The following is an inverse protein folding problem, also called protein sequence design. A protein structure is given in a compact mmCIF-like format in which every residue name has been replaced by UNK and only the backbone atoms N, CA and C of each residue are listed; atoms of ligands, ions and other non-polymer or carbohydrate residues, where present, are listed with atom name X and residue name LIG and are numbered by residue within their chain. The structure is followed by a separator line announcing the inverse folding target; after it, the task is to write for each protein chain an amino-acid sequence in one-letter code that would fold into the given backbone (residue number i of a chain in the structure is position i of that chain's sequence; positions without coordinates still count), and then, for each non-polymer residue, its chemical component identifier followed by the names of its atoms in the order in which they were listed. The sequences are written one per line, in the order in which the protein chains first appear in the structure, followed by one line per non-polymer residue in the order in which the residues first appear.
data_IF_539545255626
#
_entry.id   IF_539545255626
#
_cell.length_a   1.000
_cell.length_b   1.000
_cell.length_c   1.000
_cell.angle_alpha   90.00
_cell.angle_beta   90.00
_cell.angle_gamma   90.00
#
_symmetry.space_group_name_H-M   'P 1'
#
loop_
_entity.id
_entity.type
_entity.pdbx_description
1 polymer ?
#
# COMPACT_ATOMS: atom_id res chain seq x y z
N UNK A 1 28.29 -36.45 -0.33
CA UNK A 1 26.82 -35.48 0.39
C UNK A 1 27.92 -35.54 1.63
N UNK A 2 27.38 -34.42 2.14
CA UNK A 2 28.37 -33.81 3.60
C UNK A 2 26.91 -33.81 4.77
N UNK A 3 25.50 -33.64 4.40
CA UNK A 3 24.68 -33.26 5.11
C UNK A 3 22.96 -33.51 4.49
N UNK A 4 22.00 -34.09 5.35
CA UNK A 4 21.01 -34.01 5.03
C UNK A 4 20.06 -33.08 6.12
N UNK A 5 19.43 -32.70 5.82
CA UNK A 5 18.26 -31.90 6.23
C UNK A 5 16.69 -32.51 5.93
N UNK A 6 16.24 -32.63 6.63
CA UNK A 6 15.19 -33.07 6.59
C UNK A 6 13.96 -32.26 7.03
N UNK A 7 13.48 -30.92 6.07
CA UNK A 7 11.90 -30.33 6.36
C UNK A 7 10.81 -30.77 6.21
N UNK A 8 9.81 -30.20 6.70
CA UNK A 8 8.28 -30.50 6.57
C UNK A 8 7.84 -30.82 4.70
N UNK A 9 8.54 -29.77 4.02
CA UNK A 9 7.97 -30.04 2.65
C UNK A 9 8.80 -30.48 1.71
N UNK A 10 9.98 -30.38 2.47
CA UNK A 10 11.42 -30.63 1.23
C UNK A 10 12.72 -30.67 2.28
N UNK A 11 13.33 -31.60 1.93
CA UNK A 11 14.60 -32.40 1.91
C UNK A 11 15.62 -31.76 1.67
N UNK A 12 16.39 -31.26 2.29
CA UNK A 12 18.11 -30.47 1.78
C UNK A 12 19.81 -30.72 1.49
N UNK A 13 20.01 -31.49 0.65
CA UNK A 13 20.92 -32.70 0.52
C UNK A 13 22.42 -31.63 0.22
N UNK A 14 23.45 -31.50 1.54
CA UNK A 14 24.21 -30.69 1.04
C UNK A 14 25.27 -31.39 0.43
N UNK A 15 25.92 -30.95 -0.54
CA UNK A 15 27.12 -31.96 -1.22
C UNK A 15 28.20 -30.88 -1.45
N UNK A 16 29.75 -31.15 -1.10
CA UNK A 16 30.36 -30.14 -1.41
C UNK A 16 31.31 -30.81 -3.15
N UNK A 17 30.95 -29.67 -3.35
CA UNK A 17 32.10 -30.04 -5.04
C UNK A 17 33.57 -30.34 -5.20
N UNK A 18 33.91 -31.67 -5.81
CA UNK A 18 35.36 -31.73 -5.78
C UNK A 18 36.00 -30.41 -6.22
N UNK A 19 37.50 -30.08 -5.64
CA UNK A 19 38.37 -29.59 -6.21
C UNK A 19 38.52 -29.50 -7.64
N UNK A 20 38.85 -27.92 -8.49
CA UNK A 20 38.26 -28.04 -9.86
C UNK A 20 37.49 -28.10 -10.25
N UNK A 21 35.72 -28.59 -9.99
CA UNK A 21 34.27 -28.28 -9.98
C UNK A 21 34.03 -27.17 -10.03
N UNK A 22 33.42 -26.52 -11.53
CA UNK A 22 32.72 -24.86 -11.38
C UNK A 22 31.46 -25.46 -10.64
N UNK A 23 30.97 -24.55 -9.75
CA UNK A 23 29.92 -24.27 -9.39
C UNK A 23 28.48 -24.48 -10.84
N UNK A 24 29.23 -23.43 -11.78
CA UNK A 24 28.08 -23.14 -12.59
C UNK A 24 27.54 -25.07 -13.49
N UNK A 25 28.69 -25.58 -13.27
CA UNK A 25 28.20 -26.75 -14.53
C UNK A 25 27.13 -27.86 -13.58
N UNK A 26 27.47 -27.67 -11.83
CA UNK A 26 26.54 -28.46 -11.53
C UNK A 26 24.96 -27.71 -11.40
N UNK A 27 24.91 -26.69 -10.87
CA UNK A 27 23.97 -26.05 -11.91
C UNK A 27 22.99 -25.84 -12.40
N UNK A 28 23.61 -26.05 -13.34
CA UNK A 28 22.98 -26.46 -15.15
C UNK A 28 22.55 -27.49 -15.09
N UNK A 29 23.10 -28.64 -14.39
CA UNK A 29 22.26 -29.72 -14.53
C UNK A 29 20.83 -30.19 -13.65
N UNK A 30 20.69 -28.92 -13.42
CA UNK A 30 18.95 -28.91 -11.94
C UNK A 30 18.32 -29.55 -12.98
N UNK A 31 18.01 -29.07 -14.65
CA UNK A 31 16.80 -29.95 -15.40
C UNK A 31 17.26 -31.48 -15.44
N UNK A 32 18.13 -31.76 -15.71
CA UNK A 32 18.59 -33.51 -15.88
C UNK A 32 18.14 -34.02 -14.76
N UNK A 33 19.01 -33.19 -13.36
CA UNK A 33 18.89 -34.01 -12.10
C UNK A 33 17.23 -34.02 -11.72
N UNK A 34 16.91 -32.85 -12.00
CA UNK A 34 15.04 -33.06 -11.38
C UNK A 34 13.95 -34.44 -12.35
N UNK A 35 14.57 -34.61 -13.20
CA UNK A 35 13.78 -35.32 -14.64
C UNK A 35 14.63 -36.78 -13.64
N UNK A 36 16.11 -36.94 -13.38
CA UNK A 36 16.61 -38.35 -12.94
C UNK A 36 15.92 -38.80 -11.32
N UNK A 37 15.39 -37.82 -10.77
CA UNK A 37 14.74 -38.06 -9.33
C UNK A 37 13.62 -37.86 -9.40
N UNK A 38 12.26 -37.95 -10.43
CA UNK A 38 10.97 -37.68 -10.66
C UNK A 38 10.55 -36.81 -10.36
N UNK A 39 11.03 -35.59 -9.82
CA UNK A 39 10.50 -34.82 -9.10
C UNK A 39 9.73 -33.78 -9.67
N UNK A 40 8.77 -33.30 -8.99
CA UNK A 40 7.80 -32.45 -9.98
C UNK A 40 8.76 -31.06 -9.80
N UNK A 41 9.66 -30.17 -9.40
CA UNK A 41 10.76 -29.33 -9.24
C UNK A 41 12.14 -29.54 -8.28
N UNK A 42 13.03 -28.79 -8.54
CA UNK A 42 14.23 -28.84 -7.92
C UNK A 42 14.50 -27.58 -7.52
N UNK A 43 15.17 -27.04 -6.72
CA UNK A 43 15.95 -26.23 -6.31
C UNK A 43 17.40 -26.38 -5.91
N UNK A 44 18.41 -25.82 -6.92
CA UNK A 44 19.88 -25.56 -5.93
C UNK A 44 19.88 -24.18 -5.48
N UNK A 45 20.53 -24.34 -4.21
CA UNK A 45 21.35 -23.47 -3.45
C UNK A 45 22.69 -23.23 -3.54
N UNK A 46 23.16 -22.63 -4.25
CA UNK A 46 24.71 -22.82 -4.25
C UNK A 46 25.21 -21.51 -4.49
N UNK A 47 26.44 -20.80 -3.66
CA UNK A 47 26.77 -21.60 -2.61
C UNK A 47 25.72 -21.44 -1.17
N UNK A 48 25.72 -22.75 -0.20
CA UNK A 48 25.08 -22.30 1.12
C UNK A 48 25.57 -21.16 1.75
N UNK A 49 24.59 -20.09 2.24
CA UNK A 49 25.15 -18.93 3.33
C UNK A 49 26.37 -19.54 4.39
N UNK A 50 27.63 -19.21 4.43
CA UNK A 50 28.23 -19.67 5.59
C UNK A 50 29.21 -20.76 4.82
N UNK A 51 28.84 -21.96 3.96
CA UNK A 51 29.04 -23.06 4.03
C UNK A 51 29.57 -23.23 2.69
N UNK A 52 30.93 -24.44 2.13
CA UNK A 52 31.40 -24.49 1.16
C UNK A 52 30.85 -25.86 0.78
N UNK A 53 29.57 -25.37 0.52
CA UNK A 53 28.73 -26.85 -0.06
C UNK A 53 27.44 -26.36 -1.15
N UNK A 54 26.97 -26.89 -1.68
CA UNK A 54 25.59 -27.04 -2.23
C UNK A 54 24.25 -27.54 -2.11
N UNK A 55 23.27 -26.76 -1.53
CA UNK A 55 22.60 -27.09 -0.96
C UNK A 55 21.39 -27.70 -2.59
N UNK A 56 20.88 -29.07 -2.31
CA UNK A 56 19.92 -29.54 -3.24
C UNK A 56 18.92 -29.64 -2.89
N UNK A 57 17.72 -29.01 -2.62
CA UNK A 57 15.99 -28.83 -2.17
C UNK A 57 15.50 -29.83 -3.02
N UNK A 58 14.61 -30.88 -2.14
CA UNK A 58 13.75 -32.10 -3.00
C UNK A 58 12.48 -31.99 -2.44
N UNK A 59 11.49 -32.12 -3.15
CA UNK A 59 10.24 -32.04 -2.41
C UNK A 59 9.90 -33.56 -1.61
N UNK A 60 9.57 -33.52 -0.43
CA UNK A 60 9.32 -34.66 0.33
C UNK A 60 8.26 -35.45 -0.42
N UNK A 61 7.93 -36.44 -0.82
CA UNK A 61 6.81 -37.81 -1.15
C UNK A 61 5.95 -37.00 -0.43
N UNK A 62 6.02 -36.94 0.91
CA UNK A 62 4.72 -36.41 1.89
C UNK A 62 5.49 -35.38 2.49
N UNK A 63 4.44 -34.37 2.82
CA UNK A 63 4.85 -33.51 3.57
C UNK A 63 3.95 -33.05 4.51
N UNK A 64 4.43 -32.48 5.54
CA UNK A 64 4.01 -32.27 7.09
C UNK A 64 3.50 -31.17 6.86
N UNK A 65 1.86 -30.52 7.35
CA UNK A 65 1.61 -29.24 7.80
C UNK A 65 2.55 -28.73 8.69
N UNK A 66 2.90 -27.36 8.57
CA UNK A 66 3.77 -26.54 9.53
C UNK A 66 2.65 -25.72 10.29
N UNK A 67 2.09 -26.51 11.66
CA UNK A 67 0.35 -25.54 12.34
C UNK A 67 0.92 -24.07 12.88
N UNK A 68 0.28 -23.67 12.97
CA UNK A 68 0.58 -21.88 13.68
C UNK A 68 0.87 -21.96 15.02
N UNK A 69 0.51 -23.29 15.79
CA UNK A 69 0.20 -23.35 17.09
C UNK A 69 1.92 -23.73 17.39
N UNK A 70 2.33 -24.29 16.66
CA UNK A 70 3.85 -25.09 17.01
C UNK A 70 4.71 -23.72 16.83
N UNK A 71 4.11 -22.46 16.20
CA UNK A 71 5.00 -21.79 15.69
C UNK A 71 5.08 -20.47 16.93
N UNK A 72 3.73 -20.00 18.08
CA UNK A 72 3.27 -19.55 18.40
C UNK A 72 3.38 -20.25 19.88
N UNK A 73 3.87 -21.39 19.88
CA UNK A 73 4.31 -21.93 21.40
C UNK A 73 5.51 -21.93 21.18
N UNK A 74 6.23 -21.90 20.49
CA UNK A 74 7.93 -21.50 20.15
C UNK A 74 8.25 -21.00 21.03
N UNK A 75 9.96 -21.03 21.60
CA UNK A 75 10.57 -20.38 22.12
C UNK A 75 10.92 -18.94 21.70
N UNK A 76 11.37 -18.82 20.35
CA UNK A 76 11.49 -17.61 19.38
C UNK A 76 10.48 -16.86 19.38
N UNK A 77 8.75 -17.19 19.24
CA UNK A 77 7.54 -16.26 19.70
C UNK A 77 7.60 -15.91 20.87
N UNK A 78 7.53 -17.03 22.04
CA UNK A 78 7.41 -16.58 23.07
C UNK A 78 8.33 -15.67 23.44
N UNK A 79 9.66 -15.75 23.74
CA UNK A 79 10.70 -15.00 24.00
C UNK A 79 10.50 -13.06 23.20
N UNK A 80 10.02 -13.20 22.10
CA UNK A 80 9.82 -11.94 21.18
C UNK A 80 8.85 -11.34 22.37
N UNK A 81 9.77 -9.87 22.76
CA UNK A 81 8.91 -8.72 22.90
C UNK A 81 8.19 -7.94 22.67
N UNK A 82 8.09 -7.77 21.34
CA UNK A 82 7.39 -6.64 19.74
C UNK A 82 6.05 -7.10 20.00
N UNK A 83 5.04 -6.41 19.96
CA UNK A 83 4.12 -6.82 20.28
C UNK A 83 3.74 -7.01 18.51
N UNK A 84 4.69 -6.82 17.42
CA UNK A 84 4.14 -6.83 15.95
C UNK A 84 5.03 -7.94 15.27
N UNK A 85 5.24 -8.77 16.40
CA UNK A 85 5.77 -9.98 15.68
C UNK A 85 4.95 -10.92 15.15
N UNK A 86 5.40 -11.90 14.14
CA UNK A 86 4.94 -12.60 13.37
C UNK A 86 5.43 -14.39 13.40
N UNK A 87 4.44 -15.05 13.33
CA UNK A 87 5.06 -16.50 13.07
C UNK A 87 4.86 -16.63 11.77
N UNK A 88 5.97 -16.89 10.85
CA UNK A 88 6.02 -17.06 9.72
C UNK A 88 5.84 -18.59 9.34
N UNK A 89 6.83 -19.33 10.36
CA UNK A 89 7.23 -20.87 9.87
C UNK A 89 8.37 -21.54 10.06
N UNK A 90 8.32 -22.51 9.32
CA UNK A 90 9.72 -23.21 9.25
C UNK A 90 10.66 -23.02 8.29
N UNK A 91 11.58 -23.50 8.32
CA UNK A 91 12.78 -23.67 7.06
C UNK A 91 13.40 -24.80 7.01
N UNK A 92 13.61 -25.07 6.21
CA UNK A 92 14.20 -26.59 5.27
C UNK A 92 14.98 -27.11 6.79
N UNK A 93 15.60 -26.88 7.49
CA UNK A 93 16.27 -27.24 9.02
C UNK A 93 15.32 -27.64 10.03
N UNK A 94 14.26 -27.14 9.70
CA UNK A 94 13.32 -27.35 10.75
C UNK A 94 13.23 -26.39 11.99
N UNK A 95 13.98 -25.00 11.75
CA UNK A 95 14.20 -23.88 12.43
C UNK A 95 12.96 -23.25 12.47
N UNK A 96 12.69 -22.91 13.36
CA UNK A 96 11.38 -21.86 13.82
C UNK A 96 11.79 -20.20 13.02
N UNK A 97 11.03 -19.84 11.94
CA UNK A 97 11.57 -18.47 11.87
C UNK A 97 10.22 -17.20 12.56
N UNK A 98 10.41 -16.43 13.12
CA UNK A 98 9.60 -15.33 13.59
C UNK A 98 10.34 -14.08 13.04
N UNK A 99 9.15 -12.86 12.45
CA UNK A 99 9.60 -11.64 12.15
C UNK A 99 9.12 -10.93 12.80
N UNK A 100 9.29 -9.44 13.03
CA UNK A 100 9.30 -8.32 13.90
C UNK A 100 8.95 -7.02 12.86
N UNK A 101 7.78 -6.44 13.06
CA UNK A 101 7.76 -4.97 11.90
C UNK A 101 8.36 -4.15 12.65
N UNK A 102 8.45 -3.90 14.10
CA UNK A 102 9.33 -2.99 14.29
C UNK A 102 11.05 -2.62 13.69
N UNK A 103 11.95 -3.50 13.06
CA UNK A 103 12.63 -3.99 12.96
C UNK A 103 12.39 -3.98 10.96
N UNK A 104 11.48 -4.30 10.65
CA UNK A 104 10.88 -4.22 9.34
C UNK A 104 10.11 -3.78 8.86
N UNK A 105 9.78 -2.53 8.97
CA UNK A 105 8.85 -1.25 9.51
C UNK A 105 7.42 -1.88 8.25
N UNK A 106 7.44 -2.40 7.09
CA UNK A 106 6.39 -2.30 6.13
C UNK A 106 6.86 -3.64 5.82
N UNK A 107 6.20 -4.80 5.27
CA UNK A 107 6.45 -5.46 4.65
C UNK A 107 5.12 -5.96 3.10
N UNK A 108 5.49 -6.61 2.10
CA UNK A 108 5.38 -6.43 1.01
C UNK A 108 4.91 -8.15 0.73
N UNK A 109 3.37 -8.63 0.59
CA UNK A 109 3.50 -10.08 0.31
C UNK A 109 3.13 -10.78 -0.79
N UNK A 110 3.59 -11.41 -1.86
CA UNK A 110 3.18 -11.43 -3.35
C UNK A 110 3.00 -13.13 -3.77
N UNK A 111 1.94 -13.42 -4.64
CA UNK A 111 2.09 -14.88 -5.25
C UNK A 111 0.74 -15.12 -6.02
N UNK A 112 0.80 -16.27 -7.28
CA UNK A 112 -0.56 -16.30 -7.42
C UNK A 112 -1.67 -17.06 -6.40
N UNK A 113 -2.59 -16.99 -7.21
CA UNK A 113 -3.79 -17.75 -6.88
C UNK A 113 -3.94 -18.68 -5.97
N UNK A 114 -3.89 -19.45 -4.64
CA UNK A 114 -3.87 -20.77 -3.95
C UNK A 114 -2.49 -21.23 -3.84
N UNK A 115 -1.46 -20.29 -3.88
CA UNK A 115 -0.21 -19.77 -3.65
C UNK A 115 0.36 -20.36 -1.93
N UNK A 116 -1.01 -19.66 -0.88
CA UNK A 116 -0.80 -19.87 0.43
C UNK A 116 -0.73 -18.32 1.01
N UNK A 117 -0.87 -17.31 0.28
CA UNK A 117 -1.21 -15.40 0.29
C UNK A 117 -2.17 -15.49 1.60
N UNK A 118 -3.54 -15.91 1.46
CA UNK A 118 -4.27 -15.31 2.19
C UNK A 118 -4.14 -15.67 3.89
N UNK A 119 -3.87 -17.31 3.96
CA UNK A 119 -3.57 -18.17 5.02
C UNK A 119 -2.45 -17.50 5.97
N UNK A 120 -1.14 -16.89 5.03
CA UNK A 120 -0.29 -16.10 5.85
C UNK A 120 -0.36 -14.65 6.28
N UNK A 121 -1.51 -14.10 5.72
CA UNK A 121 -2.15 -13.14 6.07
C UNK A 121 -2.72 -13.09 7.65
N UNK A 122 -3.62 -14.29 7.61
CA UNK A 122 -4.44 -14.67 9.12
C UNK A 122 -3.19 -15.00 9.67
N UNK A 123 -2.31 -15.90 9.37
CA UNK A 123 -1.63 -16.24 10.48
C UNK A 123 -0.23 -14.82 10.81
N UNK A 124 -0.32 -14.25 10.54
CA UNK A 124 0.15 -12.37 10.79
C UNK A 124 -0.82 -11.72 11.97
N UNK A 125 -2.12 -11.58 11.61
CA UNK A 125 -3.27 -11.02 12.07
C UNK A 125 -2.82 -12.04 13.57
N UNK A 126 -3.24 -13.39 12.94
CA UNK A 126 -3.54 -13.76 15.11
C UNK A 126 -1.61 -14.09 15.59
N UNK A 127 -0.85 -13.98 14.60
CA UNK A 127 -0.11 -14.46 15.89
C UNK A 127 0.36 -13.71 16.88
N UNK A 128 -0.11 -11.15 15.94
CA UNK A 128 -0.17 -10.55 16.55
C UNK A 128 -1.63 -10.74 17.36
N UNK A 129 -2.49 -11.35 17.42
CA UNK A 129 -3.80 -11.41 18.56
C UNK A 129 -3.18 -12.26 19.65
N UNK A 130 -2.42 -13.27 19.28
CA UNK A 130 -1.91 -14.28 20.74
C UNK A 130 -0.81 -13.51 21.81
N UNK A 131 0.06 -12.20 20.97
CA UNK A 131 0.71 -11.86 21.73
C UNK A 131 0.43 -10.50 22.59
N UNK A 132 -0.55 -9.67 21.70
CA UNK A 132 -0.33 -8.05 21.79
C UNK A 132 -2.38 -7.87 22.32
N UNK A 133 -2.32 -6.89 23.49
CA UNK A 133 -3.85 -6.45 23.69
C UNK A 133 -4.00 -4.73 22.86
N UNK A 134 -5.33 -4.76 22.57
CA UNK A 134 -5.83 -3.64 21.24
C UNK A 134 -4.97 -2.48 22.17
N UNK A 135 -4.48 -2.44 22.97
CA UNK A 135 -3.95 -1.31 24.09
C UNK A 135 -2.30 -1.35 23.43
N UNK A 136 -1.77 -2.23 22.54
CA UNK A 136 -0.66 -2.63 22.20
C UNK A 136 -0.36 -2.04 21.02
N UNK A 137 -1.33 -3.24 19.83
CA UNK A 137 -1.54 -3.07 18.57
C UNK A 137 -3.20 -2.70 18.26
N UNK A 138 -3.40 -1.86 17.01
CA UNK A 138 -4.69 -1.65 16.42
C UNK A 138 -4.25 -2.16 15.10
N UNK A 139 -5.42 -2.34 14.22
CA UNK A 139 -5.56 -2.95 12.81
C UNK A 139 -6.52 -1.33 12.00
N UNK A 140 -5.77 -1.48 10.59
CA UNK A 140 -6.80 -1.25 9.75
C UNK A 140 -6.93 -1.96 8.68
N UNK A 141 -7.77 -2.84 9.02
CA UNK A 141 -8.29 -3.87 7.73
C UNK A 141 -8.90 -3.66 6.51
N UNK A 142 -8.22 -3.73 5.18
CA UNK A 142 -8.52 -3.98 3.84
C UNK A 142 -8.73 -4.67 2.92
N UNK A 143 -10.08 -5.06 2.67
CA UNK A 143 -10.52 -6.25 1.88
C UNK A 143 -11.55 -6.09 1.07
N UNK A 144 -11.02 -5.34 -0.09
CA UNK A 144 -12.14 -5.34 -1.29
C UNK A 144 -12.65 -6.34 -2.07
N UNK A 145 -12.16 -7.71 -1.41
CA UNK A 145 -13.08 -8.74 -1.78
C UNK A 145 -13.88 -9.32 -0.94
N UNK A 146 -14.21 -8.57 0.14
CA UNK A 146 -14.80 -9.24 1.30
C UNK A 146 -14.52 -10.60 1.69
N UNK A 147 -13.76 -11.17 1.26
CA UNK A 147 -13.14 -12.57 1.37
C UNK A 147 -12.63 -13.24 2.38
N UNK A 148 -11.30 -12.75 2.46
CA UNK A 148 -9.97 -13.16 3.50
C UNK A 148 -10.54 -12.34 5.25
N UNK A 149 -10.66 -10.97 5.08
CA UNK A 149 -10.32 -10.23 6.50
C UNK A 149 -11.86 -9.90 7.34
N UNK A 150 -12.96 -10.20 6.59
CA UNK A 150 -14.68 -9.70 7.22
C UNK A 150 -14.42 -10.59 8.07
N UNK A 151 -14.36 -11.92 8.11
CA UNK A 151 -14.01 -12.39 9.52
C UNK A 151 -13.70 -11.97 10.85
N UNK A 152 -12.37 -10.68 10.60
CA UNK A 152 -11.96 -10.28 12.06
C UNK A 152 -12.77 -8.85 12.36
N UNK A 153 -14.30 -8.65 11.71
CA UNK A 153 -14.98 -7.79 12.37
C UNK A 153 -15.59 -7.23 13.44
N UNK A 154 -15.30 -8.49 14.28
CA UNK A 154 -15.61 -8.65 15.86
C UNK A 154 -14.38 -8.27 16.63
N UNK A 155 -13.32 -8.36 16.04
CA UNK A 155 -11.75 -8.16 16.66
C UNK A 155 -11.78 -6.51 17.74
N UNK A 156 -11.25 -6.34 18.45
CA UNK A 156 -11.52 -5.57 19.61
C UNK A 156 -10.49 -4.39 18.63
N UNK A 157 -9.40 -5.24 18.23
CA UNK A 157 -7.66 -4.48 17.15
C UNK A 157 -8.37 -3.71 17.07
N UNK A 158 -9.83 -3.40 16.20
CA UNK A 158 -9.99 -2.97 14.53
C UNK A 158 -10.09 -1.05 15.27
N UNK A 159 -9.60 -0.14 14.57
CA UNK A 159 -9.88 1.24 14.47
C UNK A 159 -10.94 1.46 13.85
N UNK A 160 -11.53 1.17 13.04
CA UNK A 160 -12.50 1.25 12.03
C UNK A 160 -12.72 -0.45 11.59
N UNK A 161 -14.49 -0.27 11.05
CA UNK A 161 -15.25 -1.01 10.45
C UNK A 161 -13.81 -2.08 8.98
N UNK A 162 -13.95 -3.35 9.30
CA UNK A 162 -13.34 -3.81 7.58
C UNK A 162 -13.36 -3.32 6.23
N UNK A 163 -12.82 -2.41 5.70
CA UNK A 163 -13.06 -1.23 4.70
C UNK A 163 -12.58 -2.59 3.06
N UNK A 164 -14.29 -2.28 2.67
CA UNK A 164 -14.77 -3.69 1.78
C UNK A 164 -14.62 -2.66 0.35
N UNK A 165 -14.70 -1.51 0.39
CA UNK A 165 -15.19 -0.55 -0.93
C UNK A 165 -13.54 0.24 -1.33
N UNK A 166 -13.57 0.18 -2.52
CA UNK A 166 -12.11 0.30 -2.88
C UNK A 166 -11.80 2.30 -2.72
N UNK A 167 -12.52 2.62 -2.63
CA UNK A 167 -13.01 4.37 -2.74
C UNK A 167 -12.98 4.71 -0.96
N UNK A 168 -13.18 4.07 -0.16
CA UNK A 168 -13.27 3.82 1.51
C UNK A 168 -11.69 4.13 1.88
N UNK A 169 -10.78 2.62 0.87
CA UNK A 169 -9.80 1.97 1.39
C UNK A 169 -8.70 3.47 1.29
N UNK A 170 -9.03 4.17 0.02
CA UNK A 170 -8.07 5.15 0.08
C UNK A 170 -8.58 6.22 0.90
N UNK A 171 -9.30 6.35 1.60
CA UNK A 171 -9.83 7.14 2.63
C UNK A 171 -9.03 6.52 3.90
N UNK A 172 -9.12 5.43 4.34
CA UNK A 172 -8.50 4.79 5.41
C UNK A 172 -7.08 4.78 5.21
N UNK A 173 -5.97 4.98 4.26
CA UNK A 173 -5.13 4.99 4.16
C UNK A 173 -4.38 6.63 4.51
N UNK A 174 -5.50 7.68 3.75
CA UNK A 174 -5.04 8.55 4.45
C UNK A 174 -5.31 9.51 5.65
N UNK A 175 -6.36 8.19 6.59
CA UNK A 175 -6.58 8.26 8.24
C UNK A 175 -4.98 7.94 8.68
N UNK A 176 -4.87 6.52 8.23
CA UNK A 176 -3.50 6.44 8.79
C UNK A 176 -2.29 7.41 8.48
N UNK A 177 -2.37 8.04 7.41
CA UNK A 177 -1.16 9.29 7.30
C UNK A 177 -1.48 10.28 8.66
N UNK A 178 -2.91 10.78 8.63
CA UNK A 178 -3.18 11.34 9.65
C UNK A 178 -2.80 11.29 10.74
N UNK A 179 -3.16 10.40 11.30
CA UNK A 179 -2.71 9.84 12.35
C UNK A 179 -1.30 9.74 13.11
N UNK A 180 -0.32 9.00 11.59
CA UNK A 180 1.15 8.58 11.63
C UNK A 180 1.65 10.73 12.25
N UNK A 181 0.95 11.67 11.41
CA UNK A 181 1.33 13.24 11.27
C UNK A 181 0.62 13.59 12.34
N UNK A 182 -0.01 13.40 13.25
CA UNK A 182 -0.75 13.47 14.50
C UNK A 182 0.29 12.95 15.67
N UNK A 183 0.82 11.60 15.74
CA UNK A 183 1.59 11.56 16.47
C UNK A 183 2.94 12.04 16.62
N UNK A 184 3.60 12.78 15.31
CA UNK A 184 4.77 13.21 15.55
C UNK A 184 4.34 14.41 16.67
N UNK A 185 3.36 15.67 16.00
CA UNK A 185 3.08 16.52 17.02
C UNK A 185 3.00 16.22 18.50
N UNK A 186 2.85 15.34 18.92
CA UNK A 186 2.15 14.95 20.33
C UNK A 186 3.86 14.40 20.39
N UNK A 187 4.25 13.63 19.88
CA UNK A 187 5.77 13.50 19.95
C UNK A 187 6.69 14.68 20.49
N UNK A 188 6.61 15.65 19.58
CA UNK A 188 7.27 16.73 19.69
C UNK A 188 7.61 17.46 20.74
N UNK A 189 5.71 17.81 21.62
CA UNK A 189 5.42 18.31 22.37
C UNK A 189 5.60 17.58 23.65
N UNK A 190 6.20 16.56 23.95
CA UNK A 190 7.32 15.63 24.63
C UNK A 190 8.38 15.42 24.64
N UNK A 191 8.96 15.83 23.74
CA UNK A 191 10.40 15.54 23.17
C UNK A 191 10.45 14.47 23.60
N UNK A 192 9.64 13.38 22.54
CA UNK A 192 9.87 12.14 22.35
C UNK A 192 10.48 12.22 20.91
N UNK A 193 11.02 11.16 20.27
CA UNK A 193 12.03 10.88 19.05
C UNK A 193 11.02 10.03 17.96
N UNK A 194 10.02 8.99 18.85
CA UNK A 194 9.42 7.92 18.07
C UNK A 194 8.50 7.58 19.13
N UNK A 195 7.87 6.29 19.10
CA UNK A 195 6.55 5.76 19.92
C UNK A 195 7.27 5.16 20.96
N UNK A 196 8.51 4.41 20.47
CA UNK A 196 8.75 3.77 22.18
C UNK A 196 9.02 4.47 23.17
N UNK A 197 10.21 5.89 22.74
CA UNK A 197 10.49 6.93 23.62
C UNK A 197 8.75 7.33 24.23
N UNK A 198 7.89 7.87 23.28
CA UNK A 198 6.87 8.61 23.85
C UNK A 198 5.82 7.91 24.90
N UNK A 199 5.70 6.56 25.14
CA UNK A 199 5.06 5.29 26.09
C UNK A 199 6.32 5.14 26.98
N UNK A 200 6.88 5.44 26.41
CA UNK A 200 7.87 5.21 27.91
C UNK A 200 7.96 6.19 28.95
N UNK A 201 8.00 8.24 28.54
CA UNK A 201 7.62 8.54 29.28
C UNK A 201 6.03 8.72 29.87
N UNK A 202 5.27 7.91 29.33
CA UNK A 202 3.96 8.44 29.71
C UNK A 202 3.76 7.69 31.28
N UNK A 203 3.36 8.52 32.54
CA UNK A 203 3.27 7.46 33.68
C UNK A 203 2.07 7.12 33.76
N UNK A 204 1.33 7.60 32.95
CA UNK A 204 -0.31 6.84 33.13
C UNK A 204 -0.51 6.17 31.32
N UNK A 205 -0.26 4.89 31.86
CA UNK A 205 -0.63 3.75 30.65
C UNK A 205 -1.23 3.76 29.79
N UNK A 206 -2.48 4.07 30.10
CA UNK A 206 -3.94 4.67 29.18
C UNK A 206 -3.77 5.53 28.55
N UNK A 207 -2.56 6.50 28.57
CA UNK A 207 -1.99 7.58 27.55
C UNK A 207 -0.78 7.30 26.63
N UNK A 208 -0.38 5.68 26.44
CA UNK A 208 0.32 4.82 25.82
C UNK A 208 -0.66 4.80 24.40
N UNK A 209 0.80 4.95 23.38
CA UNK A 209 0.07 4.54 22.00
C UNK A 209 -0.02 3.40 21.16
N UNK A 210 -1.43 2.61 20.84
CA UNK A 210 -0.52 1.47 20.13
C UNK A 210 -0.04 1.73 19.11
N UNK A 211 0.60 0.17 18.05
CA UNK A 211 1.04 0.30 17.01
C UNK A 211 0.35 0.07 16.32
N UNK A 212 0.21 0.69 15.26
CA UNK A 212 -1.17 0.99 14.31
C UNK A 212 -0.34 0.04 12.95
N UNK A 213 -0.95 -1.05 12.57
CA UNK A 213 -0.62 -2.01 11.66
C UNK A 213 -1.89 -1.94 10.60
N UNK A 214 -1.50 -1.43 9.37
CA UNK A 214 -2.54 -1.37 8.05
C UNK A 214 -2.14 -2.08 7.31
N UNK A 215 -3.31 -3.42 7.03
CA UNK A 215 -3.00 -4.73 6.02
C UNK A 215 -4.28 -4.33 4.77
N UNK A 216 -3.76 -4.80 3.79
CA UNK A 216 -4.16 -4.81 2.30
C UNK A 216 -3.94 -6.55 2.02
N UNK A 217 -5.20 -6.91 1.60
CA UNK A 217 -5.19 -7.87 1.39
C UNK A 217 -4.70 -7.61 -0.52
N UNK A 218 -5.55 -6.86 -1.23
CA UNK A 218 -5.23 -6.96 -2.58
C UNK A 218 -4.98 -5.66 -2.92
N UNK A 219 -3.66 -5.35 -3.27
CA UNK A 219 -3.34 -3.73 -3.49
C UNK A 219 -3.97 -2.96 -5.08
N UNK A 220 -3.46 -4.80 -5.68
CA UNK A 220 -4.17 -4.35 -7.32
C UNK A 220 -5.22 -3.75 -7.14
N UNK A 221 -6.74 -4.42 -6.46
CA UNK A 221 -8.09 -3.91 -6.91
C UNK A 221 -7.78 -1.94 -6.05
N UNK A 222 -7.05 -1.48 -5.26
CA UNK A 222 -6.63 -0.34 -5.10
C UNK A 222 -6.27 0.40 -6.06
N UNK A 223 -5.05 -0.05 -6.96
CA UNK A 223 -4.14 1.04 -7.88
C UNK A 223 -4.90 0.95 -8.84
N UNK A 224 -6.37 -0.16 -9.29
CA UNK A 224 -7.31 0.25 -10.25
C UNK A 224 -7.85 1.10 -10.34
N UNK A 225 -8.72 1.70 -9.01
CA UNK A 225 -9.25 2.74 -8.64
C UNK A 225 -8.71 3.90 -8.28
N UNK A 226 -8.00 4.36 -7.58
CA UNK A 226 -7.12 5.27 -7.36
C UNK A 226 -5.60 4.96 -6.76
N UNK A 227 -5.03 4.91 -8.35
CA UNK A 227 -3.03 4.97 -7.85
C UNK A 227 -2.76 5.73 -7.40
N UNK A 228 -2.96 6.86 -7.52
CA UNK A 228 -1.93 8.14 -7.28
C UNK A 228 -2.58 8.69 -5.61
N UNK A 229 -3.41 8.67 -5.02
CA UNK A 229 -3.90 8.51 -3.88
C UNK A 229 -3.21 7.53 -2.71
N UNK A 230 -3.42 6.25 -3.19
CA UNK A 230 -3.16 5.03 -2.99
C UNK A 230 -1.41 4.89 -2.90
N UNK A 231 -0.52 4.86 -3.82
CA UNK A 231 0.53 4.62 -3.70
C UNK A 231 1.08 6.64 -2.92
N UNK A 232 1.12 7.38 -2.90
CA UNK A 232 1.29 8.62 -2.04
C UNK A 232 0.69 8.32 -0.88
N UNK A 233 0.09 7.73 -0.40
CA UNK A 233 -0.46 7.30 1.09
C UNK A 233 0.56 6.59 1.72
N UNK A 234 0.51 5.30 0.81
CA UNK A 234 1.79 3.88 1.03
C UNK A 234 3.02 4.54 0.89
N UNK A 235 3.62 5.48 0.37
CA UNK A 235 4.93 5.99 0.33
C UNK A 235 5.33 7.28 1.30
N UNK A 236 4.04 8.16 1.64
CA UNK A 236 4.30 9.01 3.10
C UNK A 236 4.02 7.91 4.40
N UNK A 237 3.79 6.53 4.53
CA UNK A 237 3.42 6.26 5.47
C UNK A 237 4.70 5.26 5.32
N UNK A 238 5.02 4.67 4.60
CA UNK A 238 6.62 3.89 4.67
C UNK A 238 7.73 4.21 4.81
N UNK A 239 8.24 6.11 4.27
CA UNK A 239 8.77 6.68 4.74
C UNK A 239 9.10 7.42 6.64
N UNK A 240 7.98 7.49 6.63
CA UNK A 240 7.73 8.38 8.51
C UNK A 240 7.18 6.85 9.60
N UNK A 241 6.31 6.00 8.81
CA UNK A 241 5.57 5.26 10.10
C UNK A 241 6.40 4.47 10.78
N UNK A 242 8.13 3.94 10.74
CA UNK A 242 8.58 3.33 11.42
C UNK A 242 8.52 4.23 12.78
N UNK A 243 8.83 5.48 13.06
CA UNK A 243 9.10 5.97 14.29
C UNK A 243 8.00 6.12 15.03
N UNK A 244 6.61 6.56 13.85
CA UNK A 244 5.26 7.06 14.51
C UNK A 244 4.84 5.72 14.90
N UNK A 245 5.41 4.53 14.60
CA UNK A 245 4.59 3.24 15.15
C UNK A 245 3.29 2.65 13.79
N UNK A 246 3.30 2.82 13.01
CA UNK A 246 2.69 2.89 11.50
C UNK A 246 3.38 2.05 11.10
N UNK A 247 3.02 0.87 10.63
CA UNK A 247 2.95 -0.07 9.81
C UNK A 247 2.39 -0.77 8.35
N UNK A 248 3.11 -1.43 7.64
CA UNK A 248 2.38 -1.85 6.35
C UNK A 248 2.38 -2.87 6.06
N UNK A 249 1.70 -3.82 5.86
CA UNK A 249 1.35 -5.11 5.14
C UNK A 249 0.35 -5.01 4.31
N UNK A 250 0.92 -4.86 2.61
CA UNK A 250 0.72 -5.04 1.39
C UNK A 250 0.38 -6.03 0.99
N UNK A 251 0.00 -6.99 0.65
CA UNK A 251 -0.57 -8.14 -0.19
C UNK A 251 -0.80 -7.61 -1.40
N UNK A 252 -0.70 -8.65 -2.58
CA UNK A 252 -1.30 -8.64 -3.86
C UNK A 252 -0.92 -10.19 -4.62
N UNK A 253 -2.30 -10.55 -5.49
CA UNK A 253 -2.13 -11.66 -6.12
C UNK A 253 -1.41 -11.29 -7.33
N UNK A 254 -1.34 -10.13 -7.96
CA UNK A 254 -1.11 -10.12 -8.93
C UNK A 254 0.50 -8.64 -9.38
N UNK A 255 1.30 -9.96 -9.27
CA UNK A 255 3.45 -9.43 -8.81
C UNK A 255 3.29 -8.89 -10.20
N UNK A 256 2.42 -7.46 -10.81
CA UNK A 256 3.06 -7.15 -12.09
C UNK A 256 3.79 -5.40 -11.57
N UNK A 257 4.05 -4.67 -12.42
CA UNK A 257 5.30 -3.62 -11.99
C UNK A 257 4.10 -2.28 -11.96
N UNK A 258 3.05 -2.48 -12.82
CA UNK A 258 1.40 -1.37 -12.37
C UNK A 258 1.02 -1.37 -10.96
N UNK A 259 1.53 -2.61 -10.43
CA UNK A 259 0.48 -2.44 -8.78
C UNK A 259 2.25 -2.53 -7.74
N UNK A 260 2.77 -3.28 -8.20
CA UNK A 260 4.33 -3.12 -7.50
C UNK A 260 4.96 -1.78 -8.31
N UNK A 261 5.51 -0.87 -8.07
CA UNK A 261 5.93 0.10 -8.27
C UNK A 261 7.24 0.23 -7.81
N UNK A 262 7.91 0.87 -8.67
CA UNK A 262 9.60 1.20 -8.21
C UNK A 262 9.36 2.22 -6.63
N UNK A 263 8.48 2.93 -6.51
CA UNK A 263 8.31 3.89 -5.71
C UNK A 263 7.89 3.00 -4.56
N UNK A 264 6.55 1.92 -5.02
CA UNK A 264 6.24 0.58 -3.55
C UNK A 264 7.71 -0.22 -2.77
N UNK A 265 8.16 -0.33 -3.57
CA UNK A 265 9.87 -1.14 -3.92
C UNK A 265 11.02 -0.67 -2.95
N UNK A 266 10.98 0.62 -3.09
CA UNK A 266 12.25 1.53 -2.98
C UNK A 266 11.66 1.33 -1.24
N UNK A 267 10.50 1.95 -1.02
CA UNK A 267 9.93 2.46 0.32
C UNK A 267 9.94 0.80 1.32
N UNK A 268 9.43 -0.43 0.64
CA UNK A 268 9.61 -1.39 1.42
C UNK A 268 10.12 -2.71 1.00
N UNK A 269 11.04 -2.39 1.62
CA UNK A 269 12.53 -2.93 1.52
C UNK A 269 11.98 -5.45 2.06
N UNK A 270 11.30 -5.59 2.65
CA UNK A 270 10.91 -6.94 3.65
C UNK A 270 9.40 -7.25 2.45
N UNK A 271 10.00 -8.26 1.85
CA UNK A 271 9.14 -8.82 0.96
C UNK A 271 8.84 -10.14 1.59
N UNK A 272 7.90 -11.10 1.34
CA UNK A 272 7.27 -12.29 0.64
C UNK A 272 6.83 -12.63 -0.71
N UNK A 273 7.15 -13.89 -0.96
CA UNK A 273 7.18 -13.93 -2.37
C UNK A 273 6.84 -15.91 -2.43
N UNK A 274 5.32 -16.04 -2.17
CA UNK A 274 5.07 -17.13 -2.68
C UNK A 274 4.84 -17.36 -4.01
N UNK A 275 5.09 -18.64 -3.77
CA UNK A 275 4.54 -19.16 -5.55
C UNK A 275 4.15 -18.45 -6.54
N UNK A 276 5.02 -17.88 -7.29
CA UNK A 276 4.76 -17.79 -9.05
C UNK A 276 4.70 -18.35 -10.59
N UNK A 277 4.05 -17.70 -11.24
CA UNK A 277 3.75 -18.66 -12.85
C UNK A 277 5.42 -18.50 -13.53
N UNK A 278 5.95 -16.95 -12.95
CA UNK A 278 7.26 -16.58 -14.34
C UNK A 278 8.23 -16.31 -13.23
N UNK A 279 10.10 -15.97 -13.79
CA UNK A 279 10.66 -15.67 -13.12
C UNK A 279 10.84 -14.60 -13.13
N UNK A 280 10.13 -13.42 -14.34
CA UNK A 280 9.63 -12.28 -14.02
C UNK A 280 9.32 -11.72 -12.93
N UNK A 281 7.91 -12.18 -12.50
CA UNK A 281 6.95 -12.30 -11.40
C UNK A 281 8.04 -12.47 -10.12
N UNK A 282 8.39 -13.39 -9.99
CA UNK A 282 9.52 -13.34 -9.54
C UNK A 282 10.89 -11.92 -9.26
N UNK A 283 11.05 -11.61 -10.36
CA UNK A 283 12.00 -10.63 -9.76
C UNK A 283 11.10 -9.16 -9.55
N UNK A 284 9.73 -9.12 -10.21
CA UNK A 284 8.76 -7.88 -9.81
C UNK A 284 8.64 -8.10 -8.29
N UNK A 285 8.58 -9.02 -7.80
CA UNK A 285 8.67 -9.02 -6.05
C UNK A 285 10.04 -8.97 -5.82
N UNK A 286 10.82 -10.12 -5.44
CA UNK A 286 12.25 -9.74 -5.50
C UNK A 286 13.55 -9.43 -5.70
N UNK A 287 13.06 -8.61 -6.79
CA UNK A 287 14.39 -8.20 -7.55
C UNK A 287 15.76 -9.25 -8.24
N UNK A 288 14.86 -10.38 -8.05
CA UNK A 288 15.52 -11.98 -8.25
C UNK A 288 14.58 -13.02 -8.61
N UNK A 289 15.52 -13.89 -9.25
CA UNK A 289 14.34 -15.49 -9.55
C UNK A 289 14.52 -16.08 -8.73
N UNK A 290 13.33 -17.30 -8.18
CA UNK A 290 13.60 -18.16 -7.51
C UNK A 290 12.01 -18.72 -7.05
N UNK A 291 11.14 -17.90 -6.99
CA UNK A 291 9.72 -17.60 -6.43
C UNK A 291 8.76 -18.68 -7.43
N UNK A 292 8.99 -18.69 -8.80
CA UNK A 292 8.76 -19.76 -9.50
C UNK A 292 8.91 -20.73 -9.37
N UNK A 293 9.81 -20.97 -8.61
CA UNK A 293 10.06 -22.47 -8.30
C UNK A 293 9.56 -23.18 -6.86
N UNK A 294 8.54 -22.69 -6.19
CA UNK A 294 8.12 -23.13 -5.26
C UNK A 294 7.34 -23.51 -5.63
N UNK A 295 6.56 -24.94 -4.57
CA UNK A 295 5.89 -25.71 -4.83
C UNK A 295 4.19 -25.31 -4.43
N UNK A 296 4.10 -24.14 -4.11
CA UNK A 296 2.76 -23.51 -3.25
C UNK A 296 2.10 -24.55 -2.24
N UNK A 297 0.83 -23.88 -1.53
CA UNK A 297 0.59 -24.09 -0.19
C UNK A 297 1.42 -24.18 0.88
N UNK A 298 1.87 -22.84 1.07
CA UNK A 298 2.43 -22.35 2.03
C UNK A 298 4.26 -21.83 1.92
N UNK A 299 4.69 -22.31 0.52
CA UNK A 299 6.01 -22.47 0.42
C UNK A 299 6.39 -20.89 -0.23
N UNK A 300 7.07 -20.62 0.80
CA UNK A 300 7.61 -19.12 0.07
C UNK A 300 9.16 -18.93 0.56
N UNK A 301 9.43 -17.54 -0.41
CA UNK A 301 11.18 -16.55 -0.12
C UNK A 301 10.64 -15.58 0.89
N UNK A 302 11.45 -15.70 1.52
CA UNK A 302 11.17 -14.66 3.19
C UNK A 302 12.47 -13.85 2.79
N UNK A 303 12.52 -12.29 2.87
CA UNK A 303 13.72 -11.86 2.38
C UNK A 303 13.37 -10.27 3.14
N UNK A 304 13.98 -10.47 4.42
CA UNK A 304 13.88 -9.68 5.42
C UNK A 304 14.61 -8.21 5.03
N UNK A 305 14.35 -7.01 5.62
CA UNK A 305 15.34 -6.20 5.39
C UNK A 305 16.90 -6.00 5.95
N UNK A 306 17.48 -5.60 5.11
CA UNK A 306 19.07 -5.95 5.22
C UNK A 306 20.07 -7.11 5.27
N UNK A 307 19.07 -8.40 4.76
CA UNK A 307 19.46 -9.92 4.63
C UNK A 307 20.49 -9.43 2.77
N UNK A 308 20.73 -10.46 2.95
CA UNK A 308 21.63 -10.38 1.77
C UNK A 308 20.81 -11.46 0.41
N UNK A 309 20.44 -12.33 1.20
CA UNK A 309 19.57 -13.40 0.44
C UNK A 309 17.96 -13.64 1.20
N UNK A 310 16.86 -13.94 0.61
CA UNK A 310 15.90 -14.89 0.83
C UNK A 310 16.19 -15.73 1.48
N UNK A 311 15.47 -16.37 2.89
CA UNK A 311 15.33 -17.59 2.94
C UNK A 311 13.88 -17.99 2.75
N UNK A 312 14.01 -19.85 2.60
CA UNK A 312 13.18 -20.43 2.18
C UNK A 312 12.45 -21.27 3.10
N UNK A 313 10.90 -20.91 3.19
CA UNK A 313 10.20 -20.94 4.66
C UNK A 313 8.99 -21.91 4.15
N UNK A 314 8.60 -22.95 4.69
CA UNK A 314 7.42 -23.33 5.01
C UNK A 314 6.53 -22.37 5.67
N UNK A 315 5.44 -21.97 5.20
CA UNK A 315 4.44 -21.14 6.10
C UNK A 315 3.86 -21.65 7.24
N UNK A 316 3.71 -20.99 8.37
CA UNK A 316 2.68 -21.69 9.06
C UNK A 316 1.00 -21.74 8.53
N UNK A 317 0.26 -22.97 9.02
CA UNK A 317 -1.22 -22.37 8.79
C UNK A 317 -2.33 -23.02 9.88
N UNK A 318 -2.38 -22.02 9.24
CA UNK A 318 -4.16 -21.49 10.89
C UNK A 318 -5.62 -21.97 9.42
N UNK A 319 -6.25 -23.25 10.19
CA UNK A 319 -7.53 -23.28 9.67
C UNK A 319 -8.80 -22.09 9.85
N UNK A 320 -9.56 -22.12 9.04
CA UNK A 320 -10.67 -21.07 8.95
C UNK A 320 -11.61 -21.33 10.35
N UNK A 321 -11.61 -22.49 10.78
CA UNK A 321 -12.41 -22.53 11.51
C UNK A 321 -11.63 -22.73 13.27
N UNK A 322 -10.31 -22.38 12.71
CA UNK A 322 -9.34 -22.15 13.83
C UNK A 322 -9.38 -20.25 14.18
N UNK A 323 -9.15 -19.93 12.87
CA UNK A 323 -9.69 -18.15 13.50
C UNK A 323 -10.97 -18.05 13.91
N UNK A 324 -12.03 -18.63 12.89
CA UNK A 324 -13.61 -18.86 13.74
C UNK A 324 -13.78 -18.71 15.26
N UNK A 325 -12.98 -19.57 15.96
CA UNK A 325 -13.06 -20.03 17.24
C UNK A 325 -11.78 -18.85 18.24
N UNK A 326 -10.97 -18.66 17.62
CA UNK A 326 -10.26 -17.10 18.07
C UNK A 326 -11.56 -16.04 17.97
N UNK A 327 -12.13 -15.92 16.85
CA UNK A 327 -13.34 -14.88 17.05
C UNK A 327 -14.49 -15.07 17.97
N UNK A 328 -14.78 -16.05 18.03
CA UNK A 328 -15.75 -16.59 18.91
C UNK A 328 -15.31 -16.44 20.36
N UNK A 329 -14.36 -16.56 20.75
CA UNK A 329 -13.91 -16.41 22.04
C UNK A 329 -13.80 -15.04 22.77
N UNK A 330 -13.68 -13.80 21.22
CA UNK A 330 -13.58 -12.23 21.63
C UNK A 330 -15.48 -11.98 22.21
N UNK A 331 -16.03 -12.15 20.87
CA UNK A 331 -17.21 -12.32 21.31
C UNK A 331 -18.11 -12.81 22.66
N UNK A 332 -17.62 -14.17 22.82
CA UNK A 332 -18.04 -14.18 24.15
C UNK A 332 -17.65 -13.56 25.74
N UNK A 333 -16.49 -13.00 25.07
CA UNK A 333 -16.28 -11.59 26.26
C UNK A 333 -16.66 -10.70 26.26
N UNK A 334 -17.82 -10.23 24.95
CA UNK A 334 -18.17 -9.42 25.12
C UNK A 334 -17.09 -7.93 24.24
N UNK A 335 -16.13 -8.51 23.91
CA UNK A 335 -15.11 -7.67 23.91
C UNK A 335 -15.53 -7.07 22.29
N UNK A 336 -15.61 -6.17 21.59
CA UNK A 336 -15.99 -5.35 20.59
C UNK A 336 -15.42 -4.14 20.29
N UNK A 337 -14.70 -4.20 19.03
CA UNK A 337 -14.14 -3.00 18.53
C UNK A 337 -15.19 -1.69 19.13
N UNK A 338 -14.69 -0.74 19.21
CA UNK A 338 -15.94 0.65 19.58
C UNK A 338 -14.93 1.74 18.60
N UNK A 339 -15.62 2.17 17.59
CA UNK A 339 -15.39 3.27 16.70
C UNK A 339 -16.17 4.29 16.76
N UNK A 340 -15.59 5.80 17.12
CA UNK A 340 -15.73 7.18 16.67
C UNK A 340 -16.63 7.28 15.20
N UNK A 341 -18.16 7.81 16.17
CA UNK A 341 -18.73 8.10 15.20
C UNK A 341 -17.63 9.06 13.88
N UNK A 342 -17.22 10.23 14.12
CA UNK A 342 -15.99 10.88 13.49
C UNK A 342 -15.64 9.49 12.47
N UNK A 343 -14.72 8.45 12.57
CA UNK A 343 -14.10 7.90 11.74
C UNK A 343 -15.43 7.14 10.81
N UNK A 344 -16.26 6.79 11.33
CA UNK A 344 -17.64 6.19 10.64
C UNK A 344 -17.95 7.27 9.32
N UNK A 345 -18.02 8.51 9.72
CA UNK A 345 -18.09 9.65 8.62
C UNK A 345 -17.06 10.02 7.79
N UNK A 346 -15.77 10.38 8.00
CA UNK A 346 -14.77 9.89 7.58
C UNK A 346 -14.54 8.88 6.52
N UNK A 347 -14.55 7.68 6.50
CA UNK A 347 -14.85 6.67 6.02
C UNK A 347 -15.90 6.80 4.94
N UNK A 348 -17.24 7.58 5.14
CA UNK A 348 -18.49 7.72 4.31
C UNK A 348 -18.50 8.58 3.54
N UNK A 349 -17.64 9.72 4.09
CA UNK A 349 -17.36 11.13 2.90
C UNK A 349 -17.25 10.67 1.86
N UNK A 350 -16.23 9.76 1.26
CA UNK A 350 -15.95 8.80 0.22
C UNK A 350 -16.69 9.04 -0.86
N UNK A 351 -17.91 9.05 -0.55
CA UNK A 351 -19.19 9.31 -1.44
C UNK A 351 -19.68 11.04 -2.48
N UNK A 352 -18.59 11.85 -2.12
CA UNK A 352 -19.31 13.34 -1.76
C UNK A 352 -17.87 13.55 -2.84
N UNK A 353 -16.90 13.14 -2.80
CA UNK A 353 -15.88 13.49 -3.61
C UNK A 353 -15.62 12.91 -4.92
N UNK A 354 -16.54 13.20 -5.72
CA UNK A 354 -16.05 12.25 -7.21
C UNK A 354 -15.47 13.53 -7.89
N UNK A 355 -14.17 13.75 -8.45
CA UNK A 355 -13.84 14.52 -9.10
C UNK A 355 -13.21 15.79 -8.72
N UNK A 356 -12.20 15.77 -8.12
CA UNK A 356 -10.92 16.79 -7.49
C UNK A 356 -9.63 16.10 -7.12
N UNK A 357 -9.09 15.77 -7.92
CA UNK A 357 -7.16 14.65 -8.29
C UNK A 357 -6.74 16.17 -7.58
N UNK A 358 -6.09 15.62 -6.06
CA UNK A 358 -5.10 16.48 -5.78
C UNK A 358 -5.12 17.45 -4.94
N UNK A 359 -5.02 17.85 -3.78
CA UNK A 359 -4.66 18.84 -2.80
C UNK A 359 -4.28 18.41 -1.59
N UNK A 360 -2.54 18.38 -1.31
CA UNK A 360 -2.51 18.87 -0.07
C UNK A 360 -2.31 20.47 -0.09
N UNK A 361 -2.95 20.46 1.59
CA UNK A 361 -3.24 21.71 2.29
C UNK A 361 -4.26 22.12 2.23
N UNK A 362 -4.57 22.22 3.50
CA UNK A 362 -6.03 22.87 3.93
C UNK A 362 -6.20 24.50 3.54
N UNK A 363 -7.96 24.34 3.75
CA UNK A 363 -7.75 25.66 2.99
C UNK A 363 -8.99 25.69 1.92
N UNK A 364 -10.59 26.38 2.50
CA UNK A 364 -11.08 26.97 1.52
C UNK A 364 -10.44 28.44 1.03
N UNK A 365 -9.47 28.14 -0.38
CA UNK A 365 -9.31 28.94 -1.06
C UNK A 365 -9.27 28.39 -2.53
N UNK A 366 -10.70 29.40 -3.25
CA UNK A 366 -10.30 29.19 -4.66
C UNK A 366 -8.82 29.64 -5.27
N UNK A 367 -8.14 29.44 -6.20
CA UNK A 367 -7.04 29.27 -6.30
C UNK A 367 -6.69 31.12 -6.42
N UNK A 368 -6.00 31.73 -5.69
CA UNK A 368 -6.04 33.36 -5.65
C UNK A 368 -5.97 34.04 -6.41
N UNK A 369 -5.80 33.44 -8.55
CA UNK A 369 -5.78 33.72 -9.30
C UNK A 369 -7.01 33.88 -10.26
N UNK A 370 -7.62 32.81 -9.31
CA UNK A 370 -9.66 32.91 -9.64
C UNK A 370 -10.38 34.24 -9.85
N UNK A 371 -10.08 35.33 -9.15
CA UNK A 371 -10.46 36.74 -9.15
C UNK A 371 -10.06 37.37 -10.63
N UNK A 372 -8.38 37.30 -10.07
CA UNK A 372 -7.86 37.94 -11.44
C UNK A 372 -8.36 37.23 -12.72
N UNK A 373 -8.27 36.04 -12.93
CA UNK A 373 -8.76 35.52 -14.55
C UNK A 373 -10.11 35.84 -14.74
N UNK A 374 -11.48 35.52 -13.96
CA UNK A 374 -12.36 35.90 -14.07
C UNK A 374 -12.52 37.24 -14.35
N UNK A 375 -11.89 38.52 -14.01
CA UNK A 375 -11.76 39.96 -14.55
C UNK A 375 -11.19 39.99 -15.85
N UNK A 376 -9.83 39.25 -16.02
CA UNK A 376 -9.38 38.98 -17.65
C UNK A 376 -10.64 38.47 -18.21
N UNK A 377 -11.34 37.28 -18.24
CA UNK A 377 -12.39 36.76 -18.63
C UNK A 377 -13.66 37.65 -19.33
N UNK A 378 -13.79 38.81 -18.11
CA UNK A 378 -14.94 39.67 -18.44
C UNK A 378 -14.43 40.95 -18.93
N UNK A 379 -12.89 41.47 -19.30
CA UNK A 379 -13.01 42.38 -20.17
C UNK A 379 -12.61 42.00 -21.52
N UNK A 380 -12.24 40.76 -21.82
CA UNK A 380 -12.08 40.51 -22.98
C UNK A 380 -13.45 39.44 -23.91
N UNK A 381 -14.78 39.52 -22.79
CA UNK A 381 -15.84 39.03 -23.65
C UNK A 381 -15.57 37.27 -23.98
N UNK A 382 -14.29 36.81 -23.69
CA UNK A 382 -14.41 35.44 -24.05
C UNK A 382 -13.42 34.50 -22.90
N UNK A 383 -13.83 33.51 -23.36
CA UNK A 383 -13.06 32.75 -22.11
C UNK A 383 -12.19 31.53 -23.15
N UNK A 384 -10.31 31.67 -23.03
CA UNK A 384 -9.83 30.63 -23.56
C UNK A 384 -8.70 30.59 -22.85
N UNK A 385 -7.97 29.31 -22.91
CA UNK A 385 -7.00 28.73 -21.63
C UNK A 385 -5.71 29.64 -21.53
N UNK A 386 -5.23 29.41 -23.54
CA UNK A 386 -4.25 30.79 -24.38
C UNK A 386 -4.36 31.60 -23.63
N UNK A 387 -5.64 32.31 -23.64
CA UNK A 387 -5.91 33.72 -23.18
C UNK A 387 -5.43 33.84 -21.89
N UNK A 388 -6.04 33.30 -20.95
CA UNK A 388 -5.53 33.44 -19.33
C UNK A 388 -4.32 32.62 -18.80
N UNK A 389 -3.56 31.83 -19.62
CA UNK A 389 -1.89 31.33 -19.39
C UNK A 389 -1.39 32.93 -20.00
N UNK A 390 -2.20 33.63 -21.42
CA UNK A 390 -0.79 34.78 -21.26
C UNK A 390 -0.88 35.98 -20.27
N UNK A 391 -2.23 36.07 -20.12
CA UNK A 391 -2.52 37.10 -19.06
C UNK A 391 -2.12 37.05 -17.82
N UNK A 392 -1.78 36.13 -17.39
CA UNK A 392 -1.67 35.90 -15.54
C UNK A 392 -0.40 35.26 -15.89
N UNK A 393 0.08 34.88 -17.08
CA UNK A 393 1.63 34.35 -17.00
C UNK A 393 1.97 32.98 -16.13
N UNK A 394 0.77 32.10 -16.45
CA UNK A 394 0.40 30.95 -15.52
C UNK A 394 1.06 30.03 -16.98
N UNK A 395 1.52 28.65 -16.32
CA UNK A 395 1.25 27.55 -17.08
C UNK A 395 -0.09 27.07 -17.37
N UNK A 396 0.04 26.30 -18.98
CA UNK A 396 -0.98 25.61 -19.63
C UNK A 396 -2.04 24.84 -18.47
N UNK A 397 -1.28 24.45 -17.89
CA UNK A 397 -2.61 23.10 -16.69
C UNK A 397 -3.23 24.15 -16.00
N UNK A 398 -2.22 25.39 -15.29
CA UNK A 398 -3.00 25.86 -14.31
C UNK A 398 -4.22 26.89 -14.95
N UNK A 399 -3.79 27.62 -16.12
CA UNK A 399 -4.63 28.25 -17.01
C UNK A 399 -6.08 27.20 -17.08
N UNK A 400 -5.76 26.08 -17.66
CA UNK A 400 -7.28 25.12 -17.69
C UNK A 400 -7.85 25.09 -16.51
N UNK A 401 -7.14 24.52 -15.70
CA UNK A 401 -7.94 24.39 -14.23
C UNK A 401 -8.69 25.90 -14.09
N UNK A 402 -8.17 26.96 -14.56
CA UNK A 402 -8.64 28.24 -13.52
C UNK A 402 -10.48 28.61 -14.59
N UNK A 403 -10.29 27.92 -15.88
CA UNK A 403 -11.25 28.58 -17.28
C UNK A 403 -12.12 26.94 -16.89
N UNK A 404 -11.79 25.67 -16.20
CA UNK A 404 -12.83 24.90 -15.82
C UNK A 404 -13.36 24.83 -14.52
N UNK A 405 -12.49 25.58 -13.66
CA UNK A 405 -13.42 26.34 -12.62
C UNK A 405 -14.14 27.49 -12.61
N UNK A 406 -14.02 28.21 -13.43
CA UNK A 406 -14.63 28.92 -13.66
C UNK A 406 -16.39 28.29 -14.42
N UNK A 407 -16.30 27.70 -15.53
CA UNK A 407 -17.69 26.69 -15.61
C UNK A 407 -17.97 25.76 -14.42
N UNK A 408 -17.23 25.42 -13.65
CA UNK A 408 -18.23 24.88 -12.68
C UNK A 408 -18.68 25.81 -11.64
N UNK A 409 -18.49 27.01 -11.06
CA UNK A 409 -18.78 27.76 -11.16
C UNK A 409 -20.00 28.62 -11.81
N UNK A 410 -19.92 28.46 -12.65
CA UNK A 410 -21.20 29.20 -13.94
C UNK A 410 -20.52 30.23 -14.66
N UNK A 411 -19.77 30.56 -14.55
CA UNK A 411 -18.80 32.08 -14.75
C UNK A 411 -18.51 32.19 -15.90
N UNK A 412 -18.36 30.98 -16.38
CA UNK A 412 -18.41 30.88 -18.15
C UNK A 412 -19.07 29.31 -18.72
N UNK A 413 -19.47 29.49 -19.87
CA UNK A 413 -19.86 28.50 -21.10
C UNK A 413 -19.55 27.00 -20.88
N UNK A 414 -20.40 26.22 -20.83
CA UNK A 414 -19.50 24.19 -21.03
C UNK A 414 -19.29 24.69 -22.31
N UNK A 415 -18.00 23.81 -22.42
CA UNK A 415 -16.85 23.45 -23.47
C UNK A 415 -17.71 23.63 -24.88
N UNK A 416 -17.99 23.93 -25.94
CA UNK A 416 -18.30 24.29 -27.23
C UNK A 416 -17.70 24.14 -28.48
N UNK A 417 -16.93 22.85 -28.48
CA UNK A 417 -16.05 22.79 -29.05
C UNK A 417 -14.50 23.56 -29.28
N UNK A 418 -13.87 24.11 -30.04
CA UNK A 418 -12.66 24.49 -30.35
C UNK A 418 -12.70 26.11 -30.27
N UNK A 419 -14.33 26.58 -30.16
CA UNK A 419 -14.14 28.10 -29.64
C UNK A 419 -13.95 28.36 -28.67
N UNK A 420 -14.03 29.57 -28.03
CA UNK A 420 -13.49 30.11 -27.09
C UNK A 420 -14.57 30.16 -26.34
N UNK A 421 -15.12 29.68 -24.70
CA UNK A 421 -16.43 29.97 -24.38
C UNK A 421 -17.05 31.38 -23.63
N UNK A 422 -17.83 31.65 -24.16
CA UNK A 422 -18.94 32.74 -23.65
C UNK A 422 -19.15 32.55 -21.90
N UNK A 423 -18.70 34.05 -21.77
CA UNK A 423 -19.05 34.66 -20.78
C UNK A 423 -20.48 34.79 -20.17
N UNK A 424 -20.23 34.12 -18.79
CA UNK A 424 -22.11 34.16 -18.64
C UNK A 424 -21.70 35.22 -16.99
N UNK A 425 -21.26 35.30 -16.03
CA UNK A 425 -20.75 36.42 -15.00
C UNK A 425 -20.61 37.81 -15.45
N UNK A 426 -21.52 38.60 -14.68
CA UNK A 426 -21.56 39.97 -15.13
C UNK A 426 -21.10 40.56 -13.98
N UNK A 427 -20.59 42.04 -14.72
CA UNK A 427 -19.56 42.43 -13.67
C UNK A 427 -20.14 42.84 -11.96
N UNK A 428 -21.82 43.29 -12.12
CA UNK A 428 -21.79 43.26 -10.75
C UNK A 428 -22.20 42.25 -9.67
N UNK A 429 -21.87 40.96 -10.65
CA UNK A 429 -21.76 39.65 -9.53
C UNK A 429 -20.42 39.65 -9.35
N UNK A 430 -19.64 39.72 -10.57
CA UNK A 430 -18.05 39.50 -10.37
C UNK A 430 -17.44 40.85 -8.85
N UNK A 431 -18.14 41.91 -8.67
CA UNK A 431 -17.92 42.75 -7.74
C UNK A 431 -18.54 42.51 -5.90
N UNK A 432 -19.74 41.59 -6.16
CA UNK A 432 -20.70 40.85 -5.34
C UNK A 432 -19.58 39.76 -4.70
N UNK A 433 -18.91 38.78 -5.63
CA UNK A 433 -18.18 37.57 -5.32
C UNK A 433 -16.59 38.02 -4.78
N UNK A 434 -16.06 38.52 -5.29
CA UNK A 434 -14.54 38.98 -5.52
C UNK A 434 -13.99 40.54 -4.70
N UNK A 435 -14.87 41.21 -4.01
CA UNK A 435 -14.59 42.41 -3.69
C UNK A 435 -13.99 43.75 -4.17
N UNK A 436 -13.90 43.59 -5.49
CA UNK A 436 -12.54 44.21 -6.06
C UNK A 436 -13.45 45.37 -7.20
N UNK A 437 -13.40 46.32 -6.82
CA UNK A 437 -13.81 47.98 -7.00
C UNK A 437 -13.00 48.82 -8.48
N UNK A 438 -12.26 47.87 -8.31
CA UNK A 438 -11.35 48.44 -9.66
C UNK A 438 -12.12 48.43 -10.98
N UNK A 439 -11.71 50.31 -11.66
CA UNK A 439 -12.21 49.83 -12.69
C UNK A 439 -11.92 48.83 -13.66
N UNK A 440 -13.31 48.64 -14.23
CA UNK A 440 -12.69 47.33 -16.00
C UNK A 440 -12.24 48.67 -16.96
N UNK A 441 -11.20 48.17 -17.64
CA UNK A 441 -11.20 48.89 -19.22
C UNK A 441 -12.20 48.99 -19.47
N UNK A 442 -12.39 50.25 -20.26
CA UNK A 442 -13.51 50.05 -21.28
C UNK A 442 -13.09 49.84 -22.52
N UNK A 443 -14.21 48.96 -22.80
CA UNK A 443 -13.85 48.21 -24.13
C UNK A 443 -14.56 49.70 -25.28
N UNK A 444 -13.70 49.58 -25.97
CA UNK A 444 -14.16 50.82 -27.15
C UNK A 444 -15.69 50.24 -27.72
N UNK A 445 -16.46 50.95 -27.88
CA UNK A 445 -17.70 50.16 -28.72
C UNK A 445 -17.42 50.15 -30.24
N UNK A 446 -17.89 48.57 -30.67
CA UNK A 446 -17.82 48.48 -31.89
C UNK A 446 -18.33 49.35 -32.72
N UNK A 447 -17.63 50.38 -33.56
CA UNK A 447 -17.59 51.24 -34.90
C UNK A 447 -18.75 50.68 -35.44
N UNK A 448 -20.08 51.07 -35.33
CA UNK A 448 -20.82 50.84 -36.06
C UNK A 448 -20.57 52.33 -37.85
N UNK A 449 -20.29 51.40 -38.47
CA UNK A 449 -19.60 52.10 -39.47
C UNK A 449 -21.26 52.25 -39.96
N UNK A 450 -21.74 52.73 -41.15
CA UNK A 450 -23.32 52.70 -41.98
C UNK A 450 -22.93 51.95 -43.03
N UNK A 451 -23.49 51.10 -43.07
CA UNK A 451 -24.36 50.55 -44.47
C UNK A 451 -24.52 51.77 -45.87
N UNK A 452 -23.22 51.98 -46.24
CA UNK A 452 -23.28 53.05 -47.52
C UNK A 452 -23.61 52.07 -48.39
N UNK A 453 -24.54 52.46 -49.50
CA UNK A 453 -24.69 52.14 -50.71
C UNK A 453 -23.94 52.50 -51.45
N UNK A 454 -23.01 51.28 -52.29
CA UNK A 454 -22.47 50.90 -54.00
C UNK A 454 -22.47 50.21 -54.45
N UNK A 455 -23.56 49.63 -55.09
CA UNK A 455 -23.95 49.12 -56.40
C UNK A 455 -22.73 49.62 -57.57
N UNK A 456 -22.73 49.00 -58.45
CA UNK A 456 -21.94 49.44 -59.59
C UNK A 456 -20.58 49.26 -60.20
N UNK A 457 -20.63 48.33 -61.07
CA UNK A 457 -19.49 48.61 -62.08
C UNK A 457 -17.77 47.92 -61.89
N UNK A 458 -17.47 46.88 -62.53
CA UNK A 458 -16.64 46.69 -63.49
C UNK A 458 -16.43 45.02 -63.14
#
# INVERSE_FOLDING_TARGET
MTNIAVGPALTRIEIQPAPGVRISRITALQGDITMALAAPRLRMEAPIPGKNAIGIEIPNKRSSLVVLRDIVESKEFRSSTSPVTMALGREASGKVIVADLTRMPHLLIAGATGSGKSVCINDIIISMVYKSSPADVQFILIDPKKVEMTVYGSLPHLMMPVVTENKKAANALRMAVKHMDERYKTFSEVGAKNLERYNERMEDKSKCLPRIVVIIDELADLMMVAPDEVEDSICRIAQLGRAAGVHLILATQRPDATVITGLIKSNIPSRIAFAVSSAVNSRIILDMSGAEKLLGHGDMLFHPDGANKPVRLQGAYVADDEVERVMAFFRSKSLRPTFSEQVIEDLSHAEKTGAVGGVFGEGKQDDELLGPAVRVVLEYGQASTSMVQRRLRVGYSRASRLIDTMELKGYVSRFNGSKPRDVIIKQAQYREIFGDDTPFAEIPAPDHAPIGDFYRDK
#
